data_IF_708692199063
#
_entry.id   IF_708692199063
#
_cell.length_a   1.000
_cell.length_b   1.000
_cell.length_c   1.000
_cell.angle_alpha   90.00
_cell.angle_beta   90.00
_cell.angle_gamma   90.00
#
_symmetry.space_group_name_H-M   'P 1'
#
loop_
_entity.id
_entity.type
_entity.pdbx_description
1 polymer ?
#
# COMPACT_ATOMS: atom_id res chain seq x y z
N UNK A 1 7.74 -15.26 -7.21
CA UNK A 1 8.69 -13.93 -7.40
C UNK A 1 7.86 -13.07 -6.51
N UNK A 2 8.87 -12.30 -5.34
CA UNK A 2 7.84 -10.94 -5.06
C UNK A 2 8.14 -9.85 -5.47
N UNK A 3 6.94 -9.19 -5.62
CA UNK A 3 7.41 -7.94 -6.14
C UNK A 3 8.26 -7.19 -5.80
N UNK A 4 9.03 -7.44 -4.31
CA UNK A 4 10.34 -6.41 -3.58
C UNK A 4 11.39 -6.46 -4.37
N UNK A 5 11.32 -7.97 -5.19
CA UNK A 5 12.42 -8.76 -5.85
C UNK A 5 12.91 -7.49 -6.96
N UNK A 6 11.45 -7.28 -7.82
CA UNK A 6 11.31 -6.73 -9.11
C UNK A 6 12.67 -5.22 -8.61
N UNK A 7 12.72 -4.68 -7.83
CA UNK A 7 13.65 -3.38 -7.40
C UNK A 7 15.12 -3.86 -7.07
N UNK A 8 15.85 -4.81 -6.98
CA UNK A 8 16.93 -5.24 -6.55
C UNK A 8 18.31 -5.24 -7.59
N UNK A 9 17.58 -5.29 -8.73
CA UNK A 9 18.68 -4.70 -9.72
C UNK A 9 18.30 -3.42 -10.25
N UNK A 10 17.77 -2.74 -9.82
CA UNK A 10 17.67 -1.08 -10.21
C UNK A 10 18.48 -0.39 -9.69
N UNK A 11 19.65 0.48 -10.16
CA UNK A 11 20.81 1.48 -9.56
C UNK A 11 19.47 2.61 -9.00
N UNK A 12 20.23 2.86 -7.72
CA UNK A 12 19.67 4.25 -6.92
C UNK A 12 19.87 5.56 -7.77
N UNK A 13 20.56 5.65 -8.63
CA UNK A 13 20.95 7.00 -9.43
C UNK A 13 19.35 7.08 -10.28
N UNK A 14 19.12 6.10 -10.65
CA UNK A 14 17.49 5.40 -11.72
C UNK A 14 16.33 5.43 -10.71
N UNK A 15 16.45 5.75 -9.33
CA UNK A 15 15.25 5.85 -8.51
C UNK A 15 14.23 6.63 -9.05
N UNK A 16 14.67 7.91 -9.75
CA UNK A 16 13.47 8.77 -10.07
C UNK A 16 13.26 9.21 -11.52
N UNK A 17 14.03 8.27 -12.24
CA UNK A 17 14.01 8.31 -13.55
C UNK A 17 12.48 7.96 -14.29
N UNK A 18 12.08 8.88 -14.95
CA UNK A 18 10.63 8.92 -15.68
C UNK A 18 10.91 8.26 -16.84
N UNK A 19 9.19 7.62 -17.32
CA UNK A 19 9.21 7.40 -18.70
C UNK A 19 8.20 7.73 -19.05
N UNK A 20 8.39 7.80 -20.40
CA UNK A 20 6.78 8.49 -20.86
C UNK A 20 5.62 7.43 -21.01
N UNK A 21 6.22 6.43 -21.08
CA UNK A 21 4.87 5.71 -21.30
C UNK A 21 4.36 4.91 -19.95
N UNK A 22 4.88 5.02 -19.00
CA UNK A 22 4.58 4.86 -17.54
C UNK A 22 4.57 5.84 -16.23
N UNK A 23 3.58 6.32 -16.06
CA UNK A 23 2.92 6.73 -14.97
C UNK A 23 4.01 6.79 -13.66
N UNK A 24 4.40 6.07 -13.26
CA UNK A 24 5.64 5.91 -12.19
C UNK A 24 6.80 5.80 -12.21
N UNK A 25 7.45 6.82 -11.57
CA UNK A 25 8.99 6.21 -11.67
C UNK A 25 9.24 4.85 -10.05
N UNK A 26 10.38 3.99 -10.54
CA UNK A 26 10.50 3.02 -9.71
C UNK A 26 10.45 3.33 -7.71
N UNK A 27 11.03 4.97 -7.20
CA UNK A 27 10.65 5.62 -6.08
C UNK A 27 8.94 6.08 -5.77
N UNK A 28 8.67 6.30 -6.67
CA UNK A 28 6.87 6.34 -6.72
C UNK A 28 6.23 5.29 -6.38
N UNK A 29 7.15 4.04 -7.10
CA UNK A 29 6.04 2.41 -7.22
C UNK A 29 6.24 1.92 -5.36
N UNK A 30 7.32 2.24 -5.74
CA UNK A 30 7.53 1.72 -3.65
C UNK A 30 6.91 2.59 -2.89
N UNK A 31 7.24 3.72 -2.86
CA UNK A 31 6.18 4.93 -2.08
C UNK A 31 4.88 4.68 -1.90
N UNK A 32 4.31 3.88 -2.84
CA UNK A 32 2.61 3.94 -3.14
C UNK A 32 2.68 2.42 -1.91
N UNK A 33 3.09 1.82 -2.46
CA UNK A 33 2.87 0.34 -1.59
C UNK A 33 3.39 0.30 -0.14
N UNK A 34 4.32 1.48 0.09
CA UNK A 34 4.83 1.84 1.98
C UNK A 34 3.16 2.29 2.10
N UNK A 35 2.90 3.44 1.06
CA UNK A 35 2.13 4.43 1.87
C UNK A 35 0.61 3.58 2.07
N UNK A 36 0.03 2.83 1.33
CA UNK A 36 -1.16 1.65 1.51
C UNK A 36 -0.79 0.72 2.27
N UNK A 37 0.05 0.15 2.53
CA UNK A 37 0.93 -0.50 3.60
C UNK A 37 0.59 -0.55 4.94
N UNK A 38 1.23 1.04 5.30
CA UNK A 38 1.37 2.12 6.74
C UNK A 38 -0.52 2.33 7.00
N UNK A 39 -1.41 2.63 5.90
CA UNK A 39 -2.38 2.98 6.16
C UNK A 39 -3.24 1.72 6.52
N UNK A 40 -3.16 0.44 5.87
CA UNK A 40 -3.69 -0.70 6.70
C UNK A 40 -3.33 -1.19 7.49
N UNK A 41 -2.08 -0.72 8.12
CA UNK A 41 -1.77 -0.89 9.89
C UNK A 41 -2.23 -0.42 10.87
N UNK A 42 -2.20 1.04 10.04
CA UNK A 42 -2.83 2.05 11.16
C UNK A 42 -4.17 2.00 11.40
N UNK A 43 -5.17 1.86 10.03
CA UNK A 43 -6.51 1.42 10.50
C UNK A 43 -6.85 0.27 11.70
N UNK A 44 -6.26 -0.83 11.14
CA UNK A 44 -6.41 -1.83 12.14
C UNK A 44 -6.11 -1.46 14.03
N UNK A 45 -4.96 -0.79 14.16
CA UNK A 45 -3.68 -0.12 15.37
C UNK A 45 -4.97 0.67 15.92
N UNK A 46 -5.28 1.77 15.31
CA UNK A 46 -6.41 2.63 15.91
C UNK A 46 -7.77 2.10 16.38
N UNK A 47 -7.95 1.59 15.78
CA UNK A 47 -9.55 0.85 15.90
C UNK A 47 -9.72 0.26 17.01
N UNK A 48 -8.52 -0.56 17.33
CA UNK A 48 -8.02 -1.12 18.80
C UNK A 48 -7.68 -0.55 19.78
N UNK A 49 -7.53 0.88 19.46
CA UNK A 49 -7.15 1.67 20.71
C UNK A 49 -8.23 2.39 20.74
N UNK A 50 -9.57 2.10 19.93
CA UNK A 50 -10.62 2.85 20.39
C UNK A 50 -10.63 3.89 19.83
N UNK A 51 -9.34 4.53 18.56
CA UNK A 51 -9.72 5.84 17.87
C UNK A 51 -10.31 5.71 16.76
N UNK A 52 -11.50 7.00 16.25
CA UNK A 52 -11.92 6.77 15.27
C UNK A 52 -10.89 6.59 14.31
N UNK A 53 -11.11 5.57 12.68
CA UNK A 53 -10.77 5.63 11.49
C UNK A 53 -11.49 6.09 10.48
N UNK A 54 -10.79 6.93 9.89
CA UNK A 54 -10.91 7.46 8.46
C UNK A 54 -10.03 7.06 7.62
N UNK A 55 -10.95 6.22 6.58
CA UNK A 55 -10.25 6.28 4.81
C UNK A 55 -10.57 6.48 4.05
N UNK A 56 -9.50 6.73 3.13
CA UNK A 56 -8.25 5.98 3.20
C UNK A 56 -6.91 6.60 4.06
N UNK A 57 -7.36 7.96 4.47
CA UNK A 57 -6.47 8.21 5.91
C UNK A 57 -7.25 9.50 5.97
N UNK A 58 -6.72 10.18 7.18
CA UNK A 58 -7.01 10.91 7.52
C UNK A 58 -7.53 12.56 7.37
N UNK A 59 -6.70 12.55 6.06
CA UNK A 59 -6.83 13.96 5.61
C UNK A 59 -7.34 13.67 4.23
N UNK A 60 -7.56 13.06 3.31
CA UNK A 60 -8.13 12.48 2.05
C UNK A 60 -8.95 11.02 2.06
N UNK A 61 -9.73 11.71 1.18
CA UNK A 61 -11.15 10.80 1.11
C UNK A 61 -10.68 9.58 -0.49
N UNK A 62 -12.04 9.19 -0.51
CA UNK A 62 -11.81 8.39 -1.48
C UNK A 62 -11.86 8.58 -2.63
N UNK A 63 -12.52 9.82 -3.00
CA UNK A 63 -12.27 10.89 -4.56
C UNK A 63 -11.01 11.57 -4.70
N UNK A 64 -10.34 11.30 -3.55
CA UNK A 64 -9.19 11.92 -3.74
C UNK A 64 -8.05 11.52 -4.08
N UNK A 65 -7.77 10.05 -4.52
CA UNK A 65 -6.32 9.31 -4.65
C UNK A 65 -5.14 9.69 -5.63
N UNK A 66 -5.65 10.40 -6.04
CA UNK A 66 -4.58 11.52 -7.28
C UNK A 66 -3.69 12.45 -5.81
N UNK A 67 -4.38 12.93 -5.34
CA UNK A 67 -3.75 13.96 -4.11
C UNK A 67 -3.11 13.42 -2.95
N UNK A 68 -3.74 11.83 -2.61
CA UNK A 68 -3.05 10.94 -1.50
C UNK A 68 -2.10 10.23 -2.24
N UNK A 69 -1.33 10.03 -3.20
CA UNK A 69 -0.35 9.47 -4.39
C UNK A 69 0.41 10.53 -4.26
N UNK A 70 0.27 11.77 -4.46
CA UNK A 70 1.44 12.96 -3.94
C UNK A 70 1.64 13.08 -2.92
N UNK A 71 1.24 12.95 -1.89
CA UNK A 71 1.21 12.78 -0.27
C UNK A 71 2.16 11.92 -0.21
N UNK A 72 1.67 10.67 -0.90
CA UNK A 72 3.19 9.45 -0.78
C UNK A 72 4.36 9.65 -1.37
N UNK A 73 4.15 10.12 -2.66
CA UNK A 73 5.63 10.39 -3.21
C UNK A 73 6.21 11.49 -2.25
N UNK A 74 5.55 12.71 -2.04
CA UNK A 74 6.48 13.99 -0.68
C UNK A 74 6.87 13.31 0.42
N UNK A 75 5.87 12.41 1.17
CA UNK A 75 6.44 11.67 2.35
C UNK A 75 7.66 10.98 2.04
N UNK A 76 7.61 10.36 1.18
CA UNK A 76 9.04 9.07 1.00
C UNK A 76 10.00 9.57 0.01
N UNK A 77 10.09 10.96 -0.48
CA UNK A 77 11.02 11.49 -1.41
C UNK A 77 12.30 11.44 -0.82
N UNK A 78 12.52 11.56 0.09
CA UNK A 78 14.36 11.38 1.02
C UNK A 78 14.49 9.91 1.13
N UNK A 79 13.90 9.01 1.07
CA UNK A 79 14.25 7.43 0.60
C UNK A 79 14.91 7.03 -0.34
N UNK A 80 16.05 6.63 0.03
CA UNK A 80 16.60 5.27 -0.99
C UNK A 80 15.56 4.30 -1.11
N UNK A 81 15.76 3.67 -2.21
CA UNK A 81 15.29 2.28 -2.86
C UNK A 81 15.64 1.00 -2.16
N UNK A 82 16.76 1.28 -1.23
CA UNK A 82 17.13 0.13 -0.09
C UNK A 82 16.10 0.39 1.00
N UNK A 83 15.84 1.77 1.38
CA UNK A 83 15.06 2.04 2.48
C UNK A 83 13.34 2.40 2.45
N UNK A 84 13.17 2.43 0.95
CA UNK A 84 11.76 2.13 0.45
C UNK A 84 11.39 0.56 0.67
N UNK A 85 12.63 -0.15 0.38
CA UNK A 85 12.26 -1.68 0.32
C UNK A 85 12.12 -1.96 1.78
N UNK A 86 13.12 -1.85 2.58
CA UNK A 86 12.86 -2.25 4.04
C UNK A 86 11.98 -1.70 4.67
N UNK A 87 11.33 -0.38 4.43
CA UNK A 87 9.94 0.01 5.15
C UNK A 87 9.26 -0.67 4.61
N UNK A 88 8.55 -1.65 3.41
CA UNK A 88 7.90 -2.68 2.61
C UNK A 88 8.22 -3.21 3.15
N UNK A 89 9.23 -4.40 3.60
CA UNK A 89 9.42 -5.35 4.34
C UNK A 89 8.74 -5.75 5.46
N UNK A 90 9.04 -4.50 7.02
CA UNK A 90 8.08 -4.01 7.49
C UNK A 90 7.08 -4.18 7.89
N UNK A 91 6.37 -3.29 6.71
CA UNK A 91 4.76 -3.22 6.87
C UNK A 91 4.65 -4.46 6.47
N UNK A 92 4.93 -5.43 5.43
CA UNK A 92 4.36 -6.56 4.72
C UNK A 92 4.49 -7.67 6.08
N UNK A 93 5.85 -7.93 6.71
CA UNK A 93 5.64 -8.85 8.40
C UNK A 93 4.32 -7.87 9.37
N UNK A 94 4.28 -6.92 9.48
CA UNK A 94 3.79 -5.91 10.51
C UNK A 94 1.55 -6.48 9.75
N UNK A 95 1.49 -6.99 8.69
CA UNK A 95 0.42 -7.00 8.33
C UNK A 95 0.57 -8.53 8.66
N UNK A 96 1.28 -9.70 8.15
CA UNK A 96 1.25 -11.04 8.28
C UNK A 96 0.67 -11.11 10.01
N UNK A 97 1.31 -10.46 10.71
CA UNK A 97 1.21 -10.26 12.49
C UNK A 97 -0.13 -10.44 12.65
N UNK A 98 -0.73 -9.08 12.15
CA UNK A 98 -1.94 -8.54 12.22
C UNK A 98 -2.75 -9.81 11.82
N UNK A 99 -2.67 -10.28 10.63
CA UNK A 99 -3.88 -11.24 10.05
C UNK A 99 -3.84 -12.58 10.98
N UNK A 100 -2.71 -13.11 11.02
CA UNK A 100 -2.32 -13.89 12.23
C UNK A 100 -3.09 -13.58 13.66
N UNK A 101 -3.21 -12.18 14.08
CA UNK A 101 -3.57 -12.24 15.61
C UNK A 101 -5.12 -11.75 15.48
N UNK A 102 -5.78 -12.07 14.00
CA UNK A 102 -7.31 -11.99 13.75
C UNK A 102 -8.02 -13.43 13.50
N UNK A 103 -9.14 -13.38 14.42
CA UNK A 103 -9.60 -14.69 14.57
C UNK A 103 -10.33 -14.84 13.18
N UNK A 104 -10.76 -16.30 12.73
CA UNK A 104 -11.20 -17.07 11.47
C UNK A 104 -12.75 -15.74 11.11
N UNK A 105 -13.46 -15.44 12.40
CA UNK A 105 -14.89 -14.64 12.19
C UNK A 105 -14.10 -13.29 12.10
N UNK A 106 -13.20 -12.74 13.04
CA UNK A 106 -12.93 -11.49 12.42
C UNK A 106 -12.54 -11.07 10.91
N UNK A 107 -11.49 -11.94 10.44
CA UNK A 107 -11.24 -12.22 8.80
C UNK A 107 -12.20 -12.27 8.46
N UNK A 108 -13.34 -13.33 8.28
CA UNK A 108 -14.32 -13.78 7.36
C UNK A 108 -15.86 -13.43 7.46
N UNK A 109 -16.09 -12.84 8.33
CA UNK A 109 -17.12 -12.37 9.07
C UNK A 109 -17.52 -11.17 8.50
N UNK A 110 -18.48 -10.58 8.02
CA UNK A 110 -19.24 -8.87 7.63
C UNK A 110 -19.45 -8.53 9.10
N UNK A 111 -18.98 -6.94 9.15
CA UNK A 111 -19.36 -6.14 10.10
C UNK A 111 -17.78 -6.25 11.58
N UNK A 112 -17.15 -7.02 11.40
CA UNK A 112 -16.05 -7.10 12.33
C UNK A 112 -15.42 -5.90 12.92
N UNK A 113 -14.50 -5.03 11.81
CA UNK A 113 -14.16 -4.12 11.47
C UNK A 113 -14.63 -2.41 11.05
N UNK A 114 -15.15 -1.63 11.83
CA UNK A 114 -15.31 -0.72 11.32
C UNK A 114 -14.69 0.19 10.44
N UNK A 115 -13.36 0.10 9.92
CA UNK A 115 -12.72 0.30 9.15
C UNK A 115 -12.96 -0.15 7.20
N UNK A 116 -13.51 -1.49 8.01
CA UNK A 116 -13.74 -1.67 6.66
C UNK A 116 -15.29 -1.74 5.89
N UNK A 117 -16.50 -1.51 7.24
CA UNK A 117 -17.67 -1.43 7.11
C UNK A 117 -17.92 0.28 6.39
N UNK A 118 -17.13 1.86 6.83
CA UNK A 118 -16.93 2.69 7.06
C UNK A 118 -16.59 3.01 5.68
N UNK A 119 -15.53 2.41 5.07
CA UNK A 119 -15.21 2.61 3.44
C UNK A 119 -15.89 2.89 2.42
N UNK A 120 -17.01 2.67 2.84
CA UNK A 120 -18.18 2.82 1.16
C UNK A 120 -19.24 2.57 1.99
N UNK A 121 -20.55 3.54 0.93
CA UNK A 121 -21.40 3.65 1.53
C UNK A 121 -22.47 2.55 1.12
N UNK A 122 -22.25 1.61 0.15
CA UNK A 122 -22.63 0.70 -0.24
C UNK A 122 -22.27 -0.92 -0.03
N UNK A 123 -20.91 -1.05 -0.33
CA UNK A 123 -20.66 -2.30 0.01
C UNK A 123 -20.50 -2.97 1.36
N UNK A 124 -20.68 -4.00 1.59
CA UNK A 124 -20.23 -4.52 2.91
C UNK A 124 -18.65 -5.34 2.47
N UNK A 125 -17.63 -5.64 3.55
CA UNK A 125 -16.70 -5.45 3.24
C UNK A 125 -16.00 -6.63 4.49
N UNK A 126 -16.10 -8.10 4.40
CA UNK A 126 -15.09 -8.53 5.20
C UNK A 126 -13.54 -7.99 5.14
N UNK A 127 -12.86 -8.14 6.15
CA UNK A 127 -11.99 -7.66 6.49
C UNK A 127 -10.53 -8.25 5.79
N UNK A 128 -10.19 -9.32 5.60
CA UNK A 128 -9.74 -9.89 4.38
C UNK A 128 -9.83 -9.63 3.12
N UNK A 129 -11.10 -9.07 2.66
CA UNK A 129 -11.28 -8.59 1.14
C UNK A 129 -10.87 -7.31 1.23
N UNK A 130 -10.98 -6.77 2.19
CA UNK A 130 -11.15 -5.08 1.93
C UNK A 130 -8.87 -4.98 2.44
N UNK A 131 -8.61 -5.83 2.89
CA UNK A 131 -7.14 -6.13 2.68
C UNK A 131 -6.69 -6.22 1.92
N UNK A 132 -7.01 -7.30 0.78
CA UNK A 132 -6.91 -7.67 -0.38
C UNK A 132 -6.99 -6.43 -1.39
N UNK A 133 -7.85 -6.14 -1.19
CA UNK A 133 -8.71 -4.98 -2.54
C UNK A 133 -7.39 -3.56 -2.42
N UNK A 134 -6.78 -3.62 -1.24
CA UNK A 134 -6.10 -2.43 -0.51
C UNK A 134 -4.71 -2.83 -0.48
N UNK A 135 -4.28 -3.84 -0.72
CA UNK A 135 -2.73 -4.33 -1.10
C UNK A 135 -2.18 -5.41 -2.23
N UNK A 136 -2.73 -6.55 -2.02
CA UNK A 136 -2.78 -7.75 -3.41
C UNK A 136 -3.04 -7.12 -4.15
N UNK A 137 -4.38 -6.94 -4.36
CA UNK A 137 -4.84 -6.04 -5.94
C UNK A 137 -4.17 -5.34 -6.49
N UNK A 138 -3.81 -3.99 -6.29
CA UNK A 138 -3.21 -2.52 -6.83
C UNK A 138 -1.51 -3.39 -6.76
N UNK A 139 -0.91 -4.09 -6.44
CA UNK A 139 0.10 -4.66 -6.16
C UNK A 139 0.38 -5.29 -7.86
N UNK A 140 -0.30 -6.01 -8.13
CA UNK A 140 -0.32 -6.61 -9.34
C UNK A 140 -0.04 -5.45 -10.37
N UNK A 141 -0.74 -5.15 -10.35
CA UNK A 141 0.11 -3.39 -11.10
C UNK A 141 0.97 -3.05 -11.10
N UNK A 142 1.09 -2.40 -9.70
CA UNK A 142 2.50 -1.85 -9.92
C UNK A 142 3.55 -3.19 -10.09
N UNK A 143 3.41 -3.89 -9.73
CA UNK A 143 4.70 -5.15 -10.67
C UNK A 143 4.33 -5.12 -11.93
N UNK A 144 3.81 -4.84 -12.54
CA UNK A 144 3.23 -4.34 -14.11
C UNK A 144 4.01 -3.76 -14.81
N UNK A 145 3.84 -2.76 -14.05
CA UNK A 145 4.76 -1.10 -14.12
C UNK A 145 5.93 -0.95 -13.84
N UNK A 146 6.92 -2.10 -12.99
CA UNK A 146 8.01 -1.82 -12.65
C UNK A 146 8.69 -2.13 -13.56
N UNK A 147 8.15 -3.82 -14.02
CA UNK A 147 8.80 -4.42 -15.12
C UNK A 147 8.94 -3.89 -16.82
N UNK A 148 7.72 -3.05 -17.30
CA UNK A 148 7.77 -2.00 -18.25
C UNK A 148 9.21 -1.22 -18.40
N UNK A 149 9.22 -0.74 -16.89
CA UNK A 149 10.36 0.78 -16.61
C UNK A 149 11.40 0.09 -16.52
N UNK A 150 11.93 -1.55 -16.02
CA UNK A 150 12.90 -1.62 -16.21
C UNK A 150 13.28 -2.49 -18.08
N UNK A 151 11.97 -2.89 -18.89
CA UNK A 151 12.55 -3.14 -20.16
C UNK A 151 12.74 -2.05 -21.29
N UNK A 152 12.63 -0.99 -20.83
CA UNK A 152 13.12 0.47 -21.12
C UNK A 152 14.02 0.88 -20.43
N UNK A 153 14.45 1.43 -19.55
CA UNK A 153 15.52 1.70 -18.68
C UNK A 153 16.68 0.86 -18.23
N UNK A 154 16.73 -0.14 -18.36
CA UNK A 154 17.37 -1.33 -18.24
C UNK A 154 17.73 -1.84 -19.50
#
# INVERSE_FOLDING_TARGET
MCIRDRFNDIPEHLKDKRIDEIDRTPAENLAYQVGWTTLVIKWESDERKGIPVKTPSDNFKWNQLGELYQWFTDTYAQLSLQELKDRLNENINSIYAMIDSLSEEELFKPHMRKWADEATKTAVWEVYKFIHVNTVAPFGTFRTKIRKWKKIAL
#
